data_IF_142562293683
#
_entry.id   IF_142562293683
#
_cell.length_a   1.000
_cell.length_b   1.000
_cell.length_c   1.000
_cell.angle_alpha   90.00
_cell.angle_beta   90.00
_cell.angle_gamma   90.00
#
_symmetry.space_group_name_H-M   'P 1'
#
loop_
_entity.id
_entity.type
_entity.pdbx_description
1 polymer ?
#
# COMPACT_ATOMS: atom_id res chain seq x y z
N UNK A 1 12.33 7.65 -4.73
CA UNK A 1 13.27 6.65 -4.33
C UNK A 1 14.31 6.80 -4.96
N UNK A 2 14.31 7.04 -6.06
CA UNK A 2 15.34 7.63 -7.33
C UNK A 2 16.12 8.78 -6.57
N UNK A 3 15.69 9.73 -6.57
CA UNK A 3 16.82 10.80 -6.38
C UNK A 3 17.65 10.72 -5.09
N UNK A 4 17.49 9.89 -3.99
CA UNK A 4 17.86 9.60 -2.74
C UNK A 4 18.89 8.80 -3.09
N UNK A 5 18.63 7.92 -3.61
CA UNK A 5 19.48 6.60 -4.00
C UNK A 5 20.55 7.62 -4.92
N UNK A 6 20.32 8.27 -5.61
CA UNK A 6 21.28 9.22 -6.83
C UNK A 6 22.07 10.05 -6.21
N UNK A 7 21.71 10.90 -4.47
CA UNK A 7 22.17 11.43 -3.50
C UNK A 7 23.10 10.89 -3.31
N UNK A 8 22.86 9.42 -2.72
CA UNK A 8 23.85 8.40 -1.82
C UNK A 8 24.74 8.06 -2.50
N UNK A 9 24.72 7.64 -3.96
CA UNK A 9 25.95 7.17 -5.29
C UNK A 9 26.72 8.21 -4.85
N UNK A 10 26.04 9.58 -5.07
CA UNK A 10 27.14 10.75 -5.45
C UNK A 10 27.80 10.73 -4.27
N UNK A 11 27.22 10.98 -2.87
CA UNK A 11 27.84 11.19 -1.55
C UNK A 11 28.82 9.84 -1.69
N UNK A 12 28.76 8.74 -1.61
CA UNK A 12 29.73 7.93 -1.28
C UNK A 12 30.50 7.50 -2.38
N UNK A 13 30.62 8.22 -3.17
CA UNK A 13 31.90 8.16 -4.49
C UNK A 13 31.67 6.79 -5.38
N UNK A 14 30.10 5.97 -5.34
CA UNK A 14 29.97 4.85 -6.05
C UNK A 14 30.40 5.03 -7.78
N UNK A 15 30.97 4.53 -8.43
CA UNK A 15 30.73 4.46 -9.89
C UNK A 15 29.80 3.53 -10.24
N UNK A 16 28.52 4.45 -10.38
CA UNK A 16 27.13 2.93 -10.69
C UNK A 16 26.70 3.98 -12.34
N UNK A 17 26.40 2.15 -12.68
CA UNK A 17 26.07 2.52 -14.61
C UNK A 17 24.97 3.26 -14.35
N UNK A 18 24.66 3.74 -16.02
CA UNK A 18 23.56 5.27 -15.59
C UNK A 18 22.33 4.00 -15.74
N UNK A 19 20.99 4.86 -15.05
CA UNK A 19 19.50 4.00 -15.07
C UNK A 19 19.77 3.69 -16.48
N UNK A 20 19.09 2.33 -16.55
CA UNK A 20 18.47 1.81 -17.45
C UNK A 20 16.82 2.33 -17.84
N UNK A 21 16.07 3.33 -19.52
CA UNK A 21 15.01 3.61 -19.75
C UNK A 21 13.86 2.78 -19.10
N UNK A 22 12.74 3.44 -18.67
CA UNK A 22 11.69 2.63 -17.95
C UNK A 22 11.18 1.78 -19.05
N UNK A 23 11.05 -0.15 -18.61
CA UNK A 23 10.83 -0.23 -19.55
C UNK A 23 9.25 -0.40 -20.07
N UNK A 24 9.21 -0.32 -21.13
CA UNK A 24 7.42 0.15 -21.53
C UNK A 24 6.61 -1.69 -21.44
N UNK A 25 5.33 -1.23 -21.25
CA UNK A 25 4.51 -2.39 -20.95
C UNK A 25 3.62 -2.92 -21.94
N UNK A 26 4.68 -3.75 -22.67
CA UNK A 26 4.98 -4.58 -23.85
C UNK A 26 3.63 -5.65 -23.57
N UNK A 27 3.80 -6.02 -22.43
CA UNK A 27 2.43 -7.75 -22.23
C UNK A 27 1.20 -6.61 -21.65
N UNK A 28 1.08 -5.79 -21.96
CA UNK A 28 -0.61 -5.17 -21.54
C UNK A 28 -0.99 -5.44 -23.09
N UNK A 29 -2.24 -6.44 -23.03
CA UNK A 29 -3.39 -6.17 -24.31
C UNK A 29 -3.57 -4.58 -25.22
N UNK A 30 -3.54 -4.74 -26.20
CA UNK A 30 -3.77 -3.83 -26.96
C UNK A 30 -4.96 -3.02 -26.95
N UNK A 31 -6.33 -3.96 -26.80
CA UNK A 31 -7.25 -3.61 -26.89
C UNK A 31 -8.47 -4.03 -25.69
N UNK A 32 -9.29 -3.12 -25.09
CA UNK A 32 -9.95 -3.52 -23.93
C UNK A 32 -11.31 -3.30 -24.03
N UNK A 33 -12.07 -4.58 -23.83
CA UNK A 33 -11.82 -5.12 -22.92
C UNK A 33 -10.90 -6.41 -23.68
N UNK A 34 -9.74 -6.73 -23.47
CA UNK A 34 -9.22 -8.25 -23.77
C UNK A 34 -10.07 -9.28 -23.28
N UNK A 35 -9.78 -10.07 -24.96
CA UNK A 35 -10.60 -11.66 -24.23
C UNK A 35 -9.63 -12.49 -24.85
N UNK A 36 -9.98 -13.42 -23.88
CA UNK A 36 -8.66 -15.16 -24.34
C UNK A 36 -9.68 -15.98 -24.69
N UNK A 37 -9.47 -17.35 -25.75
CA UNK A 37 -9.63 -18.60 -25.79
C UNK A 37 -8.79 -19.64 -24.78
N UNK A 38 -9.30 -19.67 -23.40
CA UNK A 38 -8.68 -20.23 -22.61
C UNK A 38 -8.37 -21.88 -23.33
N UNK A 39 -9.15 -22.63 -24.12
CA UNK A 39 -8.89 -23.68 -24.80
C UNK A 39 -8.04 -24.08 -26.14
N UNK A 40 -7.94 -22.32 -26.69
CA UNK A 40 -7.52 -22.26 -27.62
C UNK A 40 -5.89 -21.87 -27.62
N UNK A 41 -5.71 -21.50 -25.95
CA UNK A 41 -4.14 -21.42 -25.77
C UNK A 41 -3.54 -22.16 -24.79
N UNK A 42 -4.56 -23.47 -24.46
CA UNK A 42 -3.95 -24.54 -23.83
C UNK A 42 -4.19 -24.22 -21.79
N UNK A 43 -4.36 -22.93 -21.42
CA UNK A 43 -4.97 -22.51 -20.49
C UNK A 43 -6.06 -23.66 -19.71
N UNK A 44 -5.41 -24.53 -18.57
CA UNK A 44 -5.83 -25.19 -17.77
C UNK A 44 -6.86 -24.41 -16.13
N UNK A 45 -6.00 -23.66 -15.71
CA UNK A 45 -5.94 -23.14 -14.72
C UNK A 45 -6.20 -21.25 -14.74
N UNK A 46 -6.72 -20.54 -13.50
CA UNK A 46 -6.19 -19.19 -13.25
C UNK A 46 -6.29 -19.30 -12.04
N UNK A 47 -5.23 -18.44 -11.67
CA UNK A 47 -5.19 -18.31 -10.31
C UNK A 47 -5.04 -16.97 -10.31
N UNK A 48 -6.58 -15.87 -9.28
CA UNK A 48 -6.55 -14.48 -9.01
C UNK A 48 -5.79 -14.65 -7.88
N UNK A 49 -4.48 -13.86 -8.56
CA UNK A 49 -3.72 -13.16 -7.71
C UNK A 49 -3.57 -11.18 -6.83
N UNK A 50 -5.21 -11.33 -7.15
CA UNK A 50 -5.77 -9.71 -7.24
C UNK A 50 -5.69 -8.85 -5.97
N UNK A 51 -5.10 -9.61 -5.24
CA UNK A 51 -5.27 -9.00 -3.65
C UNK A 51 -5.79 -9.51 -2.64
N UNK A 52 -6.81 -8.64 -1.70
CA UNK A 52 -8.06 -8.60 -1.27
C UNK A 52 -8.47 -7.78 -0.23
N UNK A 53 -9.81 -7.34 -0.03
CA UNK A 53 -10.37 -6.40 0.67
C UNK A 53 -10.38 -6.42 2.50
N UNK A 54 -10.68 -5.88 3.22
CA UNK A 54 -10.77 -5.86 4.40
C UNK A 54 -11.57 -5.96 4.91
N UNK A 55 -12.51 -6.92 5.62
CA UNK A 55 -13.96 -6.85 6.33
C UNK A 55 -13.68 -6.74 7.73
N UNK A 56 -14.48 -5.12 8.15
CA UNK A 56 -14.94 -4.16 8.95
C UNK A 56 -16.23 -4.55 9.29
N UNK A 57 -16.89 -5.22 8.94
CA UNK A 57 -18.37 -5.97 9.22
C UNK A 57 -18.12 -5.75 10.90
N UNK A 58 -17.84 -6.22 11.81
CA UNK A 58 -17.74 -5.72 13.09
C UNK A 58 -18.03 -4.53 13.50
N UNK A 59 -17.41 -3.36 12.79
CA UNK A 59 -17.40 -2.43 13.10
C UNK A 59 -18.91 -1.31 12.89
N UNK A 60 -19.74 -1.58 13.91
CA UNK A 60 -20.61 -0.80 13.44
C UNK A 60 -21.32 1.27 13.50
N UNK A 61 -20.14 1.85 13.06
CA UNK A 61 -19.74 3.40 13.37
C UNK A 61 -19.79 3.58 11.88
N UNK A 62 -19.74 4.53 11.46
CA UNK A 62 -19.87 5.46 10.44
C UNK A 62 -18.44 5.75 10.25
N UNK A 63 -17.50 5.07 10.22
CA UNK A 63 -16.22 5.44 9.97
C UNK A 63 -15.34 5.02 8.82
N UNK A 64 -16.32 4.29 8.03
CA UNK A 64 -16.14 3.85 6.50
C UNK A 64 -16.46 5.12 5.38
N UNK A 65 -15.09 4.55 4.43
CA UNK A 65 -15.40 5.42 3.28
C UNK A 65 -16.07 4.63 2.38
N UNK A 66 -16.06 4.80 1.13
CA UNK A 66 -16.87 4.73 -0.06
C UNK A 66 -16.35 3.36 -0.31
N UNK A 67 -14.89 3.11 -0.15
CA UNK A 67 -13.49 1.72 -0.62
C UNK A 67 -14.10 0.64 0.76
N UNK A 68 -14.96 0.84 1.60
CA UNK A 68 -14.94 -0.04 3.16
C UNK A 68 -13.46 0.45 4.24
N UNK A 69 -13.06 1.59 3.75
CA UNK A 69 -11.57 1.73 4.17
C UNK A 69 -11.73 3.24 5.82
N UNK A 70 -11.51 2.57 6.78
CA UNK A 70 -11.26 3.73 7.98
C UNK A 70 -11.01 4.98 7.42
N UNK A 71 -11.70 6.51 7.39
CA UNK A 71 -11.42 7.75 7.33
C UNK A 71 -10.07 7.90 8.41
N UNK A 72 -9.10 7.87 8.87
CA UNK A 72 -8.01 8.67 9.48
C UNK A 72 -7.47 9.46 9.14
N UNK A 73 -6.74 10.11 9.97
CA UNK A 73 -5.25 10.89 9.74
C UNK A 73 -4.27 10.03 11.04
N UNK A 74 -2.73 9.35 9.86
CA UNK A 74 -2.33 8.73 10.64
C UNK A 74 -2.57 7.63 11.99
N UNK A 75 -3.61 6.95 11.55
CA UNK A 75 -4.39 6.00 12.56
C UNK A 75 -5.35 6.51 13.28
N UNK A 76 -5.48 8.02 13.65
CA UNK A 76 -6.18 8.59 14.21
C UNK A 76 -7.97 8.85 13.68
N UNK A 77 -8.83 7.95 13.99
CA UNK A 77 -10.30 8.38 12.82
C UNK A 77 -10.81 9.67 13.56
N UNK A 78 -11.80 10.06 12.86
CA UNK A 78 -13.06 10.58 12.88
C UNK A 78 -13.92 10.73 14.67
N UNK A 79 -13.93 9.34 14.75
CA UNK A 79 -14.38 8.53 15.98
C UNK A 79 -13.83 8.68 17.18
N UNK A 80 -14.47 9.67 18.38
CA UNK A 80 -13.17 9.63 19.24
C UNK A 80 -13.44 8.27 19.98
N UNK A 81 -11.46 7.96 20.39
CA UNK A 81 -11.60 6.55 20.93
C UNK A 81 -11.53 5.20 20.01
N UNK A 82 -11.54 6.04 18.61
CA UNK A 82 -11.69 4.59 17.71
C UNK A 82 -10.35 5.20 17.05
N UNK A 83 -8.90 4.25 16.91
CA UNK A 83 -8.04 3.91 15.74
C UNK A 83 -7.86 3.15 15.15
N UNK A 84 -6.59 3.05 14.47
CA UNK A 84 -6.68 2.17 13.76
C UNK A 84 -5.10 2.02 12.60
N UNK A 85 -4.48 0.72 13.25
CA UNK A 85 -2.99 0.47 12.71
C UNK A 85 -2.76 -0.40 11.74
N UNK A 86 -1.79 -0.71 10.92
CA UNK A 86 -1.42 -1.63 9.87
C UNK A 86 -2.40 -1.83 8.74
N UNK A 87 -3.01 -0.53 8.13
CA UNK A 87 -3.44 -0.35 7.53
C UNK A 87 -2.22 0.95 6.57
N UNK A 88 -2.56 0.31 4.93
CA UNK A 88 -1.23 0.95 3.93
C UNK A 88 -1.52 2.69 3.79
N UNK A 89 -0.84 3.36 4.15
CA UNK A 89 -0.47 4.96 4.10
C UNK A 89 -1.31 5.64 5.30
N UNK A 90 -1.00 4.81 6.77
CA UNK A 90 -1.24 5.72 7.93
C UNK A 90 0.45 6.63 7.75
N UNK A 91 1.48 6.62 7.81
CA UNK A 91 2.37 7.38 7.90
C UNK A 91 3.42 7.28 6.64
N UNK A 92 3.09 5.50 5.80
CA UNK A 92 3.49 5.53 3.98
C UNK A 92 3.14 4.25 3.80
N UNK A 93 3.83 4.09 2.74
CA UNK A 93 3.38 2.36 2.26
C UNK A 93 3.69 1.26 3.03
N UNK A 94 5.06 1.57 4.31
CA UNK A 94 5.70 0.35 4.73
C UNK A 94 4.94 0.25 5.96
N UNK A 95 3.54 1.14 6.26
CA UNK A 95 2.28 1.32 7.70
C UNK A 95 1.81 -0.33 7.36
N UNK A 96 1.85 -1.07 6.22
CA UNK A 96 0.77 -2.37 6.51
C UNK A 96 1.62 -3.36 6.72
N UNK A 97 3.53 -3.01 6.45
CA UNK A 97 4.23 -4.50 6.53
C UNK A 97 4.59 -4.57 8.10
N UNK A 98 5.01 -6.16 8.65
CA UNK A 98 5.52 -6.14 9.99
C UNK A 98 6.79 -5.44 10.07
N UNK A 99 7.78 -5.15 8.73
CA UNK A 99 9.23 -4.34 8.90
C UNK A 99 8.97 -2.93 9.11
N UNK A 100 7.60 -2.39 9.31
CA UNK A 100 7.55 -1.23 8.87
C UNK A 100 6.34 -0.66 9.62
N UNK A 101 5.36 -1.37 10.14
CA UNK A 101 4.60 -0.66 11.12
C UNK A 101 4.97 -0.41 12.31
N UNK A 102 6.05 -0.52 12.90
CA UNK A 102 6.19 -0.19 14.28
C UNK A 102 6.54 1.15 15.01
N UNK A 103 6.56 2.06 13.86
CA UNK A 103 6.21 4.00 14.12
C UNK A 103 5.18 4.17 13.56
N UNK A 104 4.31 3.63 13.01
CA UNK A 104 2.54 4.21 13.36
C UNK A 104 2.12 3.64 14.53
N UNK A 105 2.45 2.01 15.23
CA UNK A 105 1.66 1.77 16.29
C UNK A 105 2.30 2.22 17.30
N UNK A 106 3.73 2.86 17.78
CA UNK A 106 4.27 3.64 18.31
C UNK A 106 3.34 4.71 18.40
N UNK A 107 2.84 5.52 17.48
CA UNK A 107 2.28 6.53 17.10
C UNK A 107 0.83 6.76 17.74
N UNK A 108 0.28 5.73 17.26
CA UNK A 108 -1.34 5.06 17.51
C UNK A 108 -1.25 5.06 18.90
N UNK A 109 -0.43 4.57 19.64
CA UNK A 109 -0.32 4.29 21.08
C UNK A 109 -0.13 4.83 21.90
N UNK A 110 0.89 5.93 21.69
CA UNK A 110 0.58 7.79 22.42
C UNK A 110 -0.34 8.65 21.84
N UNK A 111 -1.27 8.56 20.86
CA UNK A 111 -2.72 9.34 21.34
C UNK A 111 -3.41 8.26 21.94
N UNK A 112 -3.60 7.11 21.93
CA UNK A 112 -4.37 6.36 22.59
C UNK A 112 -3.93 6.79 23.93
N UNK A 113 -3.02 6.73 24.65
CA UNK A 113 -2.58 6.65 25.60
C UNK A 113 -2.65 8.44 26.26
N UNK A 114 -3.13 9.60 25.32
CA UNK A 114 -3.28 10.67 25.26
C UNK A 114 -1.58 11.86 25.32
N UNK A 115 -1.14 11.08 25.15
CA UNK A 115 0.74 11.77 25.29
C UNK A 115 0.35 12.59 23.97
N UNK A 116 -0.25 12.58 23.02
CA UNK A 116 0.02 13.11 21.47
C UNK A 116 -1.15 14.02 21.26
N UNK A 117 -1.82 15.09 21.41
CA UNK A 117 -2.93 15.88 21.38
C UNK A 117 -2.61 17.03 20.46
#
# INVERSE_FOLDING_TARGET
>A
MGRALDAYIAAAGIDAPAALPAQEDDWLPVASPARVNLAAENITSVLWATGYQLDLSFVDIPVLDAWNYPRHIRGVTEQPGLYVVGLPWLTGHYSSIVGGVGVDAEYVAGCVAGRRG
#
